data_IF_954812571487
#
_entry.id   IF_954812571487
#
_cell.length_a   1.000
_cell.length_b   1.000
_cell.length_c   1.000
_cell.angle_alpha   90.00
_cell.angle_beta   90.00
_cell.angle_gamma   90.00
#
_symmetry.space_group_name_H-M   'P 1'
#
loop_
_entity.id
_entity.type
_entity.pdbx_description
1 polymer ?
#
# COMPACT_ATOMS: atom_id res chain seq x y z
N UNK A 1 -21.59 16.75 16.81
CA UNK A 1 -21.34 18.12 15.48
C UNK A 1 -19.94 17.41 14.93
N UNK A 2 -19.30 17.31 15.79
CA UNK A 2 -17.62 16.96 15.07
C UNK A 2 -17.67 15.84 14.51
N UNK A 3 -18.26 14.62 14.39
CA UNK A 3 -18.09 13.74 13.41
C UNK A 3 -18.76 13.81 11.96
N UNK A 4 -19.93 14.81 12.11
CA UNK A 4 -20.55 14.90 11.13
C UNK A 4 -19.61 16.29 10.37
N UNK A 5 -19.33 16.63 10.78
CA UNK A 5 -17.89 17.87 9.87
C UNK A 5 -16.75 16.96 9.78
N UNK A 6 -16.01 16.19 9.81
CA UNK A 6 -15.31 14.98 9.61
C UNK A 6 -15.36 14.22 8.33
N UNK A 7 -16.86 13.90 8.49
CA UNK A 7 -17.67 13.39 7.01
C UNK A 7 -17.45 14.64 5.79
N UNK A 8 -17.71 15.45 6.42
CA UNK A 8 -17.49 16.76 5.15
C UNK A 8 -16.49 17.01 4.37
N UNK A 9 -15.37 16.87 5.11
CA UNK A 9 -13.76 17.22 4.39
C UNK A 9 -13.59 17.00 3.65
N UNK A 10 -13.65 16.04 2.99
CA UNK A 10 -13.92 15.35 1.85
C UNK A 10 -14.27 15.77 0.83
N UNK A 11 -15.31 15.72 0.55
CA UNK A 11 -16.51 16.60 0.40
C UNK A 11 -16.35 17.95 -0.12
N UNK A 12 -16.35 18.63 0.61
CA UNK A 12 -15.80 20.27 0.72
C UNK A 12 -14.76 20.54 0.30
N UNK A 13 -13.21 19.79 0.21
CA UNK A 13 -12.20 19.51 -0.48
C UNK A 13 -12.40 19.72 -1.98
N UNK A 14 -13.25 19.10 -2.41
CA UNK A 14 -13.62 17.97 -3.87
C UNK A 14 -14.44 19.29 -4.49
N UNK A 15 -15.11 19.75 -3.25
CA UNK A 15 -16.21 21.29 -3.71
C UNK A 15 -15.54 22.31 -4.20
N UNK A 16 -14.87 22.32 -3.44
CA UNK A 16 -13.95 23.76 -3.51
C UNK A 16 -12.58 23.71 -4.78
N UNK A 17 -12.34 22.30 -5.18
CA UNK A 17 -11.75 22.27 -6.92
C UNK A 17 -12.46 22.31 -7.69
N UNK A 18 -13.61 21.93 -7.47
CA UNK A 18 -14.97 21.90 -9.01
C UNK A 18 -15.17 23.43 -9.26
N UNK A 19 -15.71 24.81 -8.02
CA UNK A 19 -15.86 25.64 -8.07
C UNK A 19 -14.38 27.18 -8.38
N UNK A 20 -13.06 26.12 -8.63
CA UNK A 20 -11.90 27.02 -8.35
C UNK A 20 -11.41 27.72 -9.30
N UNK A 21 -11.67 27.24 -10.95
CA UNK A 21 -11.69 27.55 -11.74
C UNK A 21 -12.26 28.59 -12.17
N UNK A 22 -13.82 28.52 -11.67
CA UNK A 22 -14.95 29.57 -12.16
C UNK A 22 -14.88 30.74 -11.12
N UNK A 23 -13.86 30.74 -10.23
CA UNK A 23 -13.60 32.01 -9.19
C UNK A 23 -12.62 32.72 -9.33
N UNK A 24 -12.86 34.15 -8.97
CA UNK A 24 -12.15 35.40 -9.08
C UNK A 24 -10.23 34.94 -8.25
N UNK A 25 -9.48 34.33 -8.51
CA UNK A 25 -8.38 34.40 -8.00
C UNK A 25 -8.08 33.09 -7.11
N UNK A 26 -9.41 31.73 -7.48
CA UNK A 26 -9.30 30.89 -7.39
C UNK A 26 -10.02 31.03 -5.75
N UNK A 27 -10.66 32.17 -5.54
CA UNK A 27 -11.13 31.91 -3.84
C UNK A 27 -12.51 31.66 -4.01
N UNK A 28 -13.31 30.98 -3.38
CA UNK A 28 -14.44 29.98 -3.37
C UNK A 28 -15.30 30.60 -2.30
N UNK A 29 -16.11 31.33 -2.43
CA UNK A 29 -16.96 31.46 -1.06
C UNK A 29 -17.77 30.58 -0.99
N UNK A 30 -18.34 29.66 -0.39
CA UNK A 30 -19.46 28.75 -0.24
C UNK A 30 -20.40 28.62 0.63
N UNK A 31 -21.57 29.36 0.59
CA UNK A 31 -22.74 29.87 0.69
C UNK A 31 -23.40 28.21 0.77
N UNK A 32 -23.26 28.23 -0.57
CA UNK A 32 -24.15 26.78 -1.12
C UNK A 32 -23.93 25.58 -0.70
N UNK A 33 -22.61 25.63 -0.44
CA UNK A 33 -22.02 24.11 0.04
C UNK A 33 -22.58 24.25 1.50
N UNK A 34 -22.97 25.08 2.50
CA UNK A 34 -23.19 25.21 3.20
C UNK A 34 -24.57 24.78 3.93
N UNK A 35 -25.59 25.41 3.22
CA UNK A 35 -26.79 25.53 2.76
C UNK A 35 -26.94 23.83 2.59
N UNK A 36 -26.18 23.50 1.49
CA UNK A 36 -26.92 21.96 0.88
C UNK A 36 -26.76 21.10 2.06
N UNK A 37 -25.58 21.28 2.84
CA UNK A 37 -25.45 20.21 3.82
C UNK A 37 -26.05 20.75 5.44
N UNK A 38 -26.73 21.56 5.30
CA UNK A 38 -26.94 21.74 6.98
C UNK A 38 -26.11 22.73 7.60
N UNK A 39 -25.24 23.37 7.15
CA UNK A 39 -24.04 23.97 8.36
C UNK A 39 -24.03 25.46 8.50
N UNK A 40 -24.45 26.14 9.60
CA UNK A 40 -24.22 27.21 10.24
C UNK A 40 -22.99 27.34 9.81
N UNK A 41 -23.03 29.27 9.94
CA UNK A 41 -21.50 29.81 9.46
C UNK A 41 -20.54 29.37 10.66
N UNK A 42 -20.99 29.17 11.75
CA UNK A 42 -20.10 28.70 12.67
C UNK A 42 -18.78 27.14 12.45
N UNK A 43 -20.10 26.38 12.28
CA UNK A 43 -19.79 24.57 11.38
C UNK A 43 -18.70 25.12 10.05
N UNK A 44 -19.41 25.83 9.33
CA UNK A 44 -18.68 26.30 7.85
C UNK A 44 -16.94 27.14 8.18
N UNK A 45 -16.65 27.96 9.22
CA UNK A 45 -15.69 28.20 9.65
C UNK A 45 -14.67 27.00 10.53
N UNK A 46 -15.58 26.28 11.34
CA UNK A 46 -14.89 25.23 11.69
C UNK A 46 -14.55 23.70 11.04
N UNK A 47 -15.01 24.12 9.63
CA UNK A 47 -14.80 22.84 8.19
C UNK A 47 -13.73 23.60 7.61
N UNK A 48 -13.85 25.00 7.69
CA UNK A 48 -12.44 25.70 6.58
C UNK A 48 -11.29 25.45 7.54
N UNK A 49 -11.55 25.84 8.89
CA UNK A 49 -10.18 25.69 9.66
C UNK A 49 -9.89 23.75 9.99
N UNK A 50 -10.35 22.98 9.81
CA UNK A 50 -9.84 22.42 10.14
C UNK A 50 -9.29 21.44 8.57
N UNK A 51 -10.18 22.07 7.22
CA UNK A 51 -9.16 21.69 6.14
C UNK A 51 -7.72 22.41 5.77
N UNK A 52 -7.98 23.62 6.56
CA UNK A 52 -6.41 24.57 6.31
C UNK A 52 -5.48 23.81 7.15
N UNK A 53 -5.57 23.00 8.38
CA UNK A 53 -4.88 22.56 9.49
C UNK A 53 -4.43 21.56 8.48
N UNK A 54 -5.02 20.69 7.79
CA UNK A 54 -4.47 19.92 6.79
C UNK A 54 -3.59 19.94 5.93
N UNK A 55 -3.63 21.35 5.38
CA UNK A 55 -3.22 21.73 4.28
C UNK A 55 -4.04 21.64 2.77
N UNK A 56 -5.29 21.06 2.91
CA UNK A 56 -5.88 21.19 1.94
C UNK A 56 -6.47 22.21 1.10
N UNK A 57 -6.65 23.22 2.00
CA UNK A 57 -6.92 24.75 1.25
C UNK A 57 -6.13 25.71 2.04
N UNK A 58 -6.42 27.01 1.68
CA UNK A 58 -6.01 28.44 2.42
C UNK A 58 -7.17 28.99 2.83
N UNK A 59 -7.11 29.58 4.10
CA UNK A 59 -7.95 29.92 4.20
C UNK A 59 -7.93 32.09 3.96
N UNK A 60 -9.14 32.49 3.34
CA UNK A 60 -8.68 34.19 3.27
C UNK A 60 -10.06 34.94 3.52
N UNK A 61 -9.94 36.00 4.31
CA UNK A 61 -10.50 36.58 4.99
C UNK A 61 -11.31 37.56 3.32
N UNK A 62 -12.77 37.52 3.60
CA UNK A 62 -13.37 38.00 2.88
C UNK A 62 -13.77 39.67 3.53
N UNK A 63 -13.98 40.84 2.72
CA UNK A 63 -14.42 41.74 3.41
C UNK A 63 -15.81 41.79 4.02
N UNK A 64 -16.53 40.80 3.12
CA UNK A 64 -17.93 40.78 3.63
C UNK A 64 -18.16 39.78 5.14
N UNK A 65 -17.19 38.73 5.50
CA UNK A 65 -17.45 37.93 6.58
C UNK A 65 -17.74 37.07 6.17
N UNK A 66 -18.01 36.51 4.93
CA UNK A 66 -18.09 34.87 4.27
C UNK A 66 -16.95 34.04 4.65
N UNK A 67 -16.97 33.18 4.84
CA UNK A 67 -15.62 32.04 4.53
C UNK A 67 -14.97 31.78 3.19
N UNK A 68 -14.66 32.13 2.68
CA UNK A 68 -13.47 31.75 1.51
C UNK A 68 -12.34 30.90 1.89
N UNK A 69 -12.14 29.83 0.77
CA UNK A 69 -11.55 28.75 0.65
C UNK A 69 -10.85 29.45 -0.80
N UNK A 70 -9.33 28.97 -0.70
CA UNK A 70 -8.74 28.80 -1.88
C UNK A 70 -8.11 27.34 -1.86
N UNK A 71 -8.16 26.51 -2.96
CA UNK A 71 -7.16 25.26 -2.81
C UNK A 71 -5.93 25.04 -2.84
N UNK A 72 -4.54 24.64 -2.15
CA UNK A 72 -3.92 24.38 -2.16
C UNK A 72 -3.06 23.78 -2.76
N UNK A 73 -1.92 23.77 -3.69
CA UNK A 73 -1.29 22.51 -4.43
C UNK A 73 -1.45 21.37 -3.93
N UNK A 74 -1.51 20.90 -2.74
CA UNK A 74 -1.69 19.71 -2.22
C UNK A 74 -2.84 19.27 -1.93
N UNK A 75 -4.01 20.00 -2.01
CA UNK A 75 -5.27 19.90 -2.24
C UNK A 75 -5.56 19.40 -3.37
N UNK A 76 -5.52 20.32 -4.30
CA UNK A 76 -5.14 19.74 -6.26
C UNK A 76 -5.07 18.39 -6.14
N UNK A 77 -3.52 18.30 -5.92
CA UNK A 77 -2.65 16.44 -6.19
C UNK A 77 -4.21 15.45 -5.66
N UNK A 78 -4.18 15.83 -3.93
CA UNK A 78 -5.47 15.11 -3.56
C UNK A 78 -6.06 15.01 -4.12
N UNK A 79 -7.30 15.98 -4.92
CA UNK A 79 -8.42 15.82 -5.52
C UNK A 79 -8.51 14.55 -6.42
N UNK A 80 -7.05 15.06 -7.22
CA UNK A 80 -6.60 14.51 -8.63
C UNK A 80 -6.59 12.80 -8.19
N UNK A 81 -5.51 12.74 -7.28
CA UNK A 81 -5.55 11.61 -6.59
C UNK A 81 -6.28 10.17 -6.19
N UNK A 82 -7.39 11.37 -5.28
CA UNK A 82 -8.45 10.95 -5.23
C UNK A 82 -9.60 10.50 -6.20
N UNK A 83 -9.87 11.19 -7.38
CA UNK A 83 -10.41 10.90 -8.59
C UNK A 83 -10.15 10.03 -9.38
N UNK A 84 -8.47 9.76 -9.37
CA UNK A 84 -8.16 8.55 -9.69
C UNK A 84 -8.20 7.00 -9.46
N UNK A 85 -7.97 6.77 -7.81
CA UNK A 85 -8.18 6.16 -6.94
C UNK A 85 -9.60 5.38 -7.17
N UNK A 86 -10.93 6.20 -7.43
CA UNK A 86 -12.29 6.65 -7.57
C UNK A 86 -12.55 5.72 -8.76
N UNK A 87 -11.70 5.80 -9.86
CA UNK A 87 -11.93 4.74 -11.14
C UNK A 87 -11.39 3.40 -11.13
N UNK A 88 -10.25 3.48 -10.47
CA UNK A 88 -9.56 2.03 -10.11
C UNK A 88 -10.57 1.01 -9.98
N UNK A 89 -10.52 0.38 -11.14
CA UNK A 89 -11.31 -1.33 -10.78
C UNK A 89 -10.61 -2.19 -10.26
N UNK A 90 -9.54 -2.33 -9.89
CA UNK A 90 -8.74 -3.07 -9.19
C UNK A 90 -8.64 -2.37 -7.36
N UNK A 91 -8.42 -1.23 -7.12
CA UNK A 91 -9.04 -0.62 -5.75
C UNK A 91 -10.16 -0.75 -5.11
N UNK A 92 -11.00 -0.31 -5.83
CA UNK A 92 -12.65 -0.46 -5.83
C UNK A 92 -13.07 -1.97 -5.35
N UNK A 93 -12.72 -3.06 -6.29
CA UNK A 93 -12.78 -4.46 -6.02
C UNK A 93 -12.07 -4.85 -4.72
N UNK A 94 -11.19 -4.28 -4.46
CA UNK A 94 -10.18 -4.42 -3.03
C UNK A 94 -10.88 -4.47 -1.85
N UNK A 95 -11.19 -2.52 -1.65
CA UNK A 95 -12.40 -2.36 -1.05
C UNK A 95 -13.55 -3.06 -0.87
N UNK A 96 -14.44 -3.46 -1.69
CA UNK A 96 -15.29 -4.26 -1.86
C UNK A 96 -14.95 -5.70 -1.11
N UNK A 97 -14.24 -6.32 -1.59
CA UNK A 97 -13.77 -7.54 -0.78
C UNK A 97 -13.61 -7.33 0.47
N UNK A 98 -12.71 -6.12 1.05
CA UNK A 98 -12.59 -5.90 2.70
C UNK A 98 -13.65 -5.40 3.32
N UNK A 99 -14.12 -4.82 2.75
CA UNK A 99 -15.35 -3.94 3.17
C UNK A 99 -16.57 -4.90 3.93
N UNK A 100 -17.15 -5.92 2.47
CA UNK A 100 -17.93 -6.71 3.03
C UNK A 100 -17.51 -7.58 3.85
N UNK A 101 -16.78 -8.90 4.13
CA UNK A 101 -15.91 -9.51 4.90
C UNK A 101 -16.21 -8.74 6.21
N UNK A 102 -15.55 -7.47 6.60
CA UNK A 102 -15.69 -6.99 7.76
C UNK A 102 -17.03 -7.02 8.03
N UNK A 103 -17.99 -6.22 7.33
CA UNK A 103 -19.38 -6.18 7.95
C UNK A 103 -19.99 -7.75 8.13
N UNK A 104 -19.75 -8.50 7.16
CA UNK A 104 -20.55 -9.78 7.23
C UNK A 104 -20.22 -10.32 8.83
N UNK A 105 -18.41 -10.33 8.79
CA UNK A 105 -17.70 -10.28 10.38
C UNK A 105 -18.84 -10.14 11.39
N UNK A 106 -19.28 -8.48 11.38
CA UNK A 106 -19.83 -8.06 12.23
C UNK A 106 -21.25 -8.06 12.74
N UNK A 107 -21.94 -8.38 11.09
CA UNK A 107 -23.05 -9.25 11.59
C UNK A 107 -23.08 -10.83 12.55
N UNK A 108 -21.76 -11.55 12.16
CA UNK A 108 -21.99 -13.09 12.42
C UNK A 108 -21.89 -12.10 14.48
N UNK A 109 -20.81 -11.50 14.61
CA UNK A 109 -21.22 -10.82 16.19
C UNK A 109 -22.18 -10.37 16.43
N UNK A 110 -23.23 -9.42 16.21
CA UNK A 110 -24.31 -9.68 16.13
C UNK A 110 -25.02 -10.87 16.55
N UNK A 111 -25.21 -12.00 16.02
CA UNK A 111 -25.93 -12.62 16.29
C UNK A 111 -26.93 -12.86 15.05
N UNK A 112 -26.48 -12.29 13.75
CA UNK A 112 -27.38 -12.16 12.42
C UNK A 112 -26.30 -13.19 11.58
N UNK A 113 -27.33 -14.35 11.69
CA UNK A 113 -26.71 -15.47 10.94
C UNK A 113 -27.34 -15.12 9.32
N UNK A 114 -26.05 -15.44 8.34
CA UNK A 114 -26.69 -15.68 6.73
C UNK A 114 -27.14 -14.12 6.62
N UNK A 115 -26.68 -12.72 6.53
CA UNK A 115 -27.26 -11.81 6.58
C UNK A 115 -27.67 -11.64 4.70
N UNK A 116 -28.29 -10.96 4.14
CA UNK A 116 -28.49 -10.72 2.68
C UNK A 116 -26.78 -9.66 2.48
N UNK A 117 -26.33 -10.32 1.67
CA UNK A 117 -24.87 -9.70 0.79
C UNK A 117 -25.63 -8.11 0.73
N UNK A 118 -26.63 -7.64 -0.10
CA UNK A 118 -26.97 -6.47 -1.19
C UNK A 118 -27.10 -5.48 0.38
N UNK A 119 -27.51 -6.30 1.83
CA UNK A 119 -27.59 -5.01 2.52
C UNK A 119 -25.97 -4.37 3.21
N UNK A 120 -24.96 -4.68 2.42
CA UNK A 120 -23.67 -4.21 2.59
C UNK A 120 -23.93 -2.62 1.93
N UNK A 121 -24.66 -2.77 0.64
CA UNK A 121 -25.14 -1.37 0.01
C UNK A 121 -25.55 -0.37 0.88
N UNK A 122 -26.16 -0.76 1.95
CA UNK A 122 -26.43 0.55 2.58
C UNK A 122 -25.70 0.94 3.90
N UNK A 123 -24.71 0.57 4.05
CA UNK A 123 -23.46 1.00 4.92
C UNK A 123 -22.99 1.66 4.86
N UNK A 124 -22.23 2.64 5.27
CA UNK A 124 -21.32 4.16 5.10
C UNK A 124 -19.82 3.07 4.38
N UNK A 125 -19.63 1.66 4.78
CA UNK A 125 -18.53 1.08 4.74
C UNK A 125 -18.69 0.45 2.81
N UNK A 126 -20.26 0.92 2.24
CA UNK A 126 -20.26 0.38 1.13
C UNK A 126 -20.04 1.50 0.18
N UNK A 127 -18.57 2.50 0.90
CA UNK A 127 -18.20 3.93 -0.02
C UNK A 127 -16.76 3.47 -0.04
N UNK A 128 -16.35 3.54 -1.58
CA UNK A 128 -14.84 3.75 -2.02
C UNK A 128 -14.75 5.27 -2.43
N UNK A 129 -14.33 5.88 -2.04
CA UNK A 129 -13.14 7.70 -1.83
C UNK A 129 -14.40 8.01 -2.43
N UNK A 130 -15.90 7.92 -1.01
CA UNK A 130 -16.28 9.11 -1.55
C UNK A 130 -17.82 8.23 -2.34
N UNK A 131 -18.15 6.95 -3.15
CA UNK A 131 -18.64 6.78 -4.41
C UNK A 131 -19.02 5.45 -3.70
N UNK A 132 -20.96 5.45 -3.96
CA UNK A 132 -20.93 3.52 -3.38
C UNK A 132 -19.76 2.75 -4.68
N UNK A 133 -20.39 1.56 -4.23
CA UNK A 133 -19.93 0.47 -4.75
C UNK A 133 -21.18 0.01 -5.29
N UNK A 134 -21.03 -0.53 -7.02
CA UNK A 134 -22.39 -0.73 -7.29
C UNK A 134 -22.67 -2.65 -7.05
N UNK A 135 -23.61 -3.06 -7.06
CA UNK A 135 -24.15 -4.38 -6.71
C UNK A 135 -23.54 -5.28 -7.36
N UNK A 136 -23.06 -5.08 -8.56
CA UNK A 136 -22.10 -5.77 -9.71
C UNK A 136 -20.67 -6.05 -9.12
N UNK A 137 -20.14 -4.91 -8.17
CA UNK A 137 -18.83 -5.31 -7.86
C UNK A 137 -19.00 -6.16 -6.20
N UNK A 138 -20.28 -5.98 -5.92
CA UNK A 138 -20.43 -6.78 -4.66
C UNK A 138 -20.50 -8.03 -4.74
N UNK A 139 -21.64 -8.16 -5.96
CA UNK A 139 -21.46 -9.77 -6.43
C UNK A 139 -20.17 -10.12 -6.53
N UNK A 140 -19.52 -9.90 -7.31
CA UNK A 140 -17.91 -9.99 -7.67
C UNK A 140 -17.46 -10.51 -6.28
N UNK A 141 -16.84 -9.08 -5.78
CA UNK A 141 -16.87 -9.67 -4.31
C UNK A 141 -17.13 -11.11 -3.62
N UNK A 142 -18.29 -11.06 -3.31
CA UNK A 142 -18.49 -11.93 -2.90
C UNK A 142 -17.92 -13.16 -3.35
N UNK A 143 -18.36 -13.83 -4.66
CA UNK A 143 -18.11 -14.87 -4.99
C UNK A 143 -16.47 -15.13 -4.88
N UNK A 144 -15.63 -13.81 -5.18
CA UNK A 144 -14.31 -13.88 -4.65
C UNK A 144 -13.75 -14.04 -3.45
N UNK A 145 -14.47 -13.97 -2.55
CA UNK A 145 -14.63 -14.61 -0.84
C UNK A 145 -14.93 -15.50 -1.17
N UNK A 146 -16.14 -16.61 -1.62
CA UNK A 146 -16.14 -17.55 -1.58
C UNK A 146 -15.18 -18.59 -2.16
N UNK A 147 -14.50 -18.55 -3.33
CA UNK A 147 -13.45 -18.87 -4.08
C UNK A 147 -12.45 -18.82 -3.24
N UNK A 148 -11.96 -17.89 -2.40
CA UNK A 148 -10.88 -18.40 -1.59
C UNK A 148 -11.24 -18.85 0.12
N UNK A 149 -12.37 -19.36 0.53
CA UNK A 149 -12.99 -20.17 0.97
C UNK A 149 -13.12 -19.26 2.69
N UNK A 150 -12.84 -17.72 2.38
CA UNK A 150 -13.36 -17.18 3.63
C UNK A 150 -14.64 -16.50 4.19
N UNK A 151 -15.64 -16.80 3.51
CA UNK A 151 -17.15 -16.42 3.35
C UNK A 151 -17.80 -18.25 2.82
N UNK A 152 -19.03 -18.54 2.99
CA UNK A 152 -19.92 -19.24 2.69
C UNK A 152 -21.54 -19.22 2.45
N UNK A 153 -22.29 -19.18 1.72
CA UNK A 153 -23.46 -19.11 1.71
C UNK A 153 -24.50 -19.51 0.66
N UNK A 154 -25.83 -19.23 0.56
CA UNK A 154 -26.67 -19.66 -0.46
C UNK A 154 -26.64 -18.82 -2.07
N UNK A 155 -26.16 -20.07 -2.67
CA UNK A 155 -26.38 -19.51 -4.16
C UNK A 155 -27.50 -19.58 -4.57
N UNK A 156 -27.55 -18.18 -5.68
CA UNK A 156 -28.67 -18.12 -6.22
C UNK A 156 -28.70 -17.95 -8.04
N UNK A 157 -29.94 -18.59 -8.79
CA UNK A 157 -29.38 -18.55 -10.32
C UNK A 157 -29.40 -16.96 -10.63
N UNK A 158 -28.14 -16.48 -11.92
CA UNK A 158 -28.18 -15.51 -12.30
C UNK A 158 -27.20 -14.82 -10.88
N UNK A 159 -26.72 -14.83 -10.11
CA UNK A 159 -25.61 -14.01 -9.65
C UNK A 159 -24.42 -15.27 -9.33
N UNK A 160 -22.87 -14.98 -9.46
CA UNK A 160 -22.06 -15.18 -9.11
C UNK A 160 -21.36 -15.41 -7.35
N UNK A 161 -21.77 -14.48 -6.94
CA UNK A 161 -21.88 -14.74 -5.62
C UNK A 161 -23.27 -15.26 -4.45
N UNK A 162 -22.82 -15.52 -3.53
CA UNK A 162 -24.16 -15.87 -2.79
C UNK A 162 -25.41 -14.57 -2.57
N UNK A 163 -26.60 -15.16 -2.52
CA UNK A 163 -27.25 -14.12 -1.85
C UNK A 163 -27.15 -13.69 -0.17
N UNK A 164 -26.98 -14.60 0.36
CA UNK A 164 -26.78 -14.68 1.73
C UNK A 164 -25.71 -15.44 2.15
N UNK A 165 -24.70 -14.73 3.18
CA UNK A 165 -23.64 -14.94 3.53
C UNK A 165 -23.09 -15.24 4.97
N UNK A 166 -22.45 -15.78 5.16
CA UNK A 166 -21.80 -15.56 6.60
C UNK A 166 -20.07 -16.31 6.25
N UNK A 167 -19.16 -15.47 7.51
CA UNK A 167 -18.05 -15.74 7.56
C UNK A 167 -17.64 -17.12 7.51
N UNK A 168 -16.83 -17.61 7.31
CA UNK A 168 -15.91 -18.90 7.74
C UNK A 168 -15.31 -18.62 8.55
N UNK A 169 -14.48 -19.94 9.82
CA UNK A 169 -13.50 -19.40 10.55
C UNK A 169 -12.03 -19.15 9.77
N UNK A 170 -11.79 -19.35 8.68
CA UNK A 170 -10.64 -18.68 8.24
C UNK A 170 -11.02 -17.22 7.52
N UNK A 171 -12.48 -16.42 7.32
CA UNK A 171 -12.67 -15.15 7.17
C UNK A 171 -12.75 -14.38 8.49
N UNK A 172 -13.07 -14.93 9.67
CA UNK A 172 -12.98 -14.50 11.23
C UNK A 172 -11.34 -14.68 11.47
N UNK A 173 -10.80 -15.67 11.18
CA UNK A 173 -9.23 -15.21 11.36
C UNK A 173 -8.94 -14.14 10.36
N UNK A 174 -9.26 -13.77 9.41
CA UNK A 174 -8.76 -12.86 8.43
C UNK A 174 -8.92 -11.61 8.86
N UNK A 175 -10.28 -10.86 9.49
CA UNK A 175 -10.77 -9.83 10.00
C UNK A 175 -10.02 -9.89 11.56
N UNK A 176 -9.84 -10.82 12.19
CA UNK A 176 -9.13 -10.64 13.96
C UNK A 176 -8.02 -10.06 13.56
N UNK A 177 -6.83 -10.95 12.26
CA UNK A 177 -5.25 -10.97 12.61
C UNK A 177 -5.07 -9.80 11.79
N UNK A 178 -6.04 -9.33 10.37
CA UNK A 178 -5.33 -8.62 9.66
C UNK A 178 -6.76 -7.48 9.15
N UNK A 179 -7.61 -7.41 9.79
CA UNK A 179 -8.35 -6.12 9.75
C UNK A 179 -9.20 -6.16 8.47
N UNK A 180 -9.60 -7.44 8.48
CA UNK A 180 -9.68 -7.68 6.97
C UNK A 180 -9.38 -7.34 5.61
N UNK A 181 -7.89 -7.24 5.18
CA UNK A 181 -7.33 -7.47 4.51
C UNK A 181 -6.30 -8.74 4.30
N UNK A 182 -7.64 -8.68 2.57
CA UNK A 182 -7.60 -10.23 2.16
C UNK A 182 -6.47 -10.24 1.42
N UNK A 183 -5.62 -9.32 0.96
CA UNK A 183 -4.52 -10.12 0.41
C UNK A 183 -3.08 -9.76 1.24
N UNK A 184 -3.12 -9.14 2.47
CA UNK A 184 -2.15 -9.35 3.33
C UNK A 184 -2.44 -10.62 3.71
N UNK A 185 -3.39 -11.34 4.71
CA UNK A 185 -3.91 -12.08 5.02
C UNK A 185 -3.47 -13.62 3.50
N UNK A 186 -4.05 -13.85 2.47
CA UNK A 186 -3.74 -14.15 1.38
C UNK A 186 -1.84 -14.52 1.39
N UNK A 187 -1.06 -13.60 1.81
CA UNK A 187 0.22 -13.54 1.49
C UNK A 187 0.95 -14.54 2.56
N UNK A 188 0.40 -14.18 4.25
CA UNK A 188 0.57 -15.20 4.71
C UNK A 188 0.55 -16.60 5.08
N UNK A 189 -0.56 -16.64 4.52
CA UNK A 189 -0.91 -18.72 4.04
C UNK A 189 0.01 -18.88 2.88
N UNK A 190 0.75 -18.32 2.55
CA UNK A 190 2.08 -18.57 1.26
C UNK A 190 3.18 -18.39 1.62
N UNK A 191 3.20 -17.67 2.98
CA UNK A 191 4.92 -17.81 3.24
C UNK A 191 5.07 -18.70 4.53
N UNK A 192 3.49 -19.28 4.72
CA UNK A 192 3.63 -20.81 5.99
C UNK A 192 3.73 -22.29 5.03
N UNK A 193 5.11 -22.65 4.32
CA UNK A 193 4.72 -23.35 3.79
C UNK A 193 5.57 -24.80 4.49
N UNK A 194 5.67 -25.66 4.72
CA UNK A 194 5.76 -26.56 5.71
C UNK A 194 7.23 -26.43 5.98
N UNK A 195 7.55 -26.43 7.26
CA UNK A 195 9.31 -26.26 7.25
C UNK A 195 10.20 -27.34 7.62
N UNK A 196 10.38 -28.14 6.77
CA UNK A 196 11.09 -29.35 6.49
C UNK A 196 12.52 -29.07 7.28
N UNK A 197 13.08 -29.75 8.40
CA UNK A 197 13.98 -29.97 8.97
C UNK A 197 14.56 -31.08 8.90
N UNK A 198 15.18 -31.07 7.46
CA UNK A 198 16.40 -31.84 6.76
C UNK A 198 17.83 -32.00 7.67
N UNK A 199 17.71 -33.10 8.90
CA UNK A 199 19.40 -33.19 9.52
C UNK A 199 19.90 -34.44 8.43
N UNK A 200 20.65 -33.55 7.59
CA UNK A 200 22.03 -34.63 6.75
C UNK A 200 21.98 -33.94 5.22
N UNK A 201 23.24 -34.47 4.76
CA UNK A 201 23.26 -34.14 3.32
C UNK A 201 22.61 -34.10 2.23
N UNK A 202 21.37 -33.53 2.08
CA UNK A 202 20.30 -33.62 1.24
C UNK A 202 20.81 -32.29 -0.06
N UNK A 203 21.25 -32.96 -1.34
CA UNK A 203 22.20 -32.14 -2.44
C UNK A 203 21.19 -32.41 -3.41
N UNK A 204 19.81 -32.69 -3.18
CA UNK A 204 18.42 -32.85 -3.91
C UNK A 204 17.36 -31.50 -3.58
N UNK A 205 17.05 -30.85 -4.57
CA UNK A 205 15.46 -29.93 -4.43
C UNK A 205 14.49 -30.69 -3.73
N UNK A 206 13.68 -30.33 -2.57
CA UNK A 206 13.00 -30.89 -2.09
C UNK A 206 11.63 -29.62 -2.67
N UNK A 207 10.37 -30.35 -3.09
CA UNK A 207 9.38 -29.58 -3.66
C UNK A 207 8.46 -30.02 -2.15
N UNK A 208 7.37 -29.31 -1.74
CA UNK A 208 6.61 -29.98 -1.22
C UNK A 208 4.84 -28.35 -1.12
N UNK A 209 4.25 -29.35 -1.60
CA UNK A 209 2.67 -28.25 -2.21
C UNK A 209 2.66 -28.26 -3.49
N UNK A 210 1.32 -27.75 -3.83
CA UNK A 210 1.30 -27.53 -5.40
C UNK A 210 1.02 -26.05 -5.46
N UNK A 211 1.86 -25.24 -5.14
CA UNK A 211 2.01 -23.79 -5.84
C UNK A 211 3.52 -23.62 -5.55
N UNK A 212 4.36 -24.13 -5.43
CA UNK A 212 6.08 -23.98 -5.13
C UNK A 212 6.54 -23.63 -6.32
N UNK A 213 6.42 -21.95 -6.54
CA UNK A 213 7.72 -21.57 -7.41
C UNK A 213 9.30 -21.90 -6.69
N UNK A 214 9.40 -23.44 -7.28
CA UNK A 214 11.41 -23.00 -6.73
C UNK A 214 11.98 -21.92 -7.43
N UNK A 215 12.20 -20.57 -6.55
CA UNK A 215 13.36 -19.96 -7.13
C UNK A 215 14.32 -20.63 -6.91
N UNK A 216 14.74 -21.73 -7.40
CA UNK A 216 16.46 -21.67 -6.90
C UNK A 216 16.93 -20.78 -7.81
N UNK A 217 17.02 -19.44 -7.56
CA UNK A 217 18.34 -18.74 -7.90
C UNK A 217 19.50 -19.47 -8.02
N UNK A 218 20.08 -20.45 -8.78
CA UNK A 218 20.94 -20.95 -8.89
C UNK A 218 22.46 -19.61 -8.83
N UNK A 219 22.58 -19.66 -7.81
CA UNK A 219 23.65 -18.26 -8.16
C UNK A 219 24.72 -18.91 -9.22
N UNK A 220 24.40 -18.01 -10.46
CA UNK A 220 25.23 -18.17 -11.37
C UNK A 220 26.57 -17.79 -11.76
N UNK A 221 27.26 -18.38 -11.98
CA UNK A 221 29.24 -17.39 -11.67
C UNK A 221 29.31 -16.66 -12.46
N UNK A 222 28.41 -16.06 -13.47
CA UNK A 222 27.97 -14.60 -13.87
C UNK A 222 28.07 -13.48 -13.09
N UNK A 223 26.64 -14.15 -12.63
CA UNK A 223 26.21 -13.00 -11.15
C UNK A 223 27.64 -12.88 -9.61
N UNK A 224 28.39 -13.95 -9.98
CA UNK A 224 29.23 -13.99 -8.72
C UNK A 224 30.64 -13.06 -9.20
N UNK A 225 30.91 -13.00 -10.79
CA UNK A 225 32.03 -12.55 -11.40
C UNK A 225 31.53 -10.83 -10.92
N UNK A 226 30.15 -10.66 -11.39
CA UNK A 226 29.43 -9.16 -11.48
C UNK A 226 29.54 -8.63 -9.78
N UNK A 227 29.71 -9.79 -8.62
CA UNK A 227 29.34 -8.79 -7.08
C UNK A 227 30.95 -9.07 -7.37
N UNK A 228 31.62 -9.54 -8.01
CA UNK A 228 33.12 -9.25 -7.50
C UNK A 228 33.68 -8.31 -8.13
N UNK A 229 32.79 -7.88 -9.34
CA UNK A 229 33.37 -6.68 -10.05
C UNK A 229 33.13 -5.40 -9.28
N UNK A 230 32.02 -5.35 -8.34
CA UNK A 230 31.89 -4.14 -7.88
C UNK A 230 32.46 -4.13 -6.73
N UNK A 231 33.35 -5.31 -5.93
CA UNK A 231 34.29 -5.31 -4.50
C UNK A 231 35.40 -4.64 -5.62
N UNK A 232 35.82 -4.99 -6.42
CA UNK A 232 37.05 -4.52 -7.20
C UNK A 232 37.22 -3.45 -7.82
N UNK A 233 35.85 -2.52 -8.13
CA UNK A 233 36.06 -1.72 -8.26
C UNK A 233 35.83 -0.45 -7.50
N UNK A 234 35.11 -0.59 -5.93
CA UNK A 234 35.36 -0.14 -4.83
C UNK A 234 36.82 -0.01 -4.18
N UNK A 235 37.31 -0.92 -4.16
CA UNK A 235 39.13 -1.28 -3.58
C UNK A 235 39.68 0.18 -4.45
N UNK A 236 39.60 0.44 -6.43
CA UNK A 236 40.47 1.17 -6.84
C UNK A 236 39.62 2.06 -6.98
N UNK A 237 38.46 2.59 -6.57
CA UNK A 237 38.06 3.95 -6.61
C UNK A 237 38.45 4.19 -5.00
N UNK A 238 38.50 3.31 -3.74
CA UNK A 238 38.52 3.71 -2.44
C UNK A 238 39.74 5.24 -2.02
N UNK A 239 40.77 5.11 -2.82
CA UNK A 239 41.67 6.40 -2.43
C UNK A 239 41.35 8.31 -3.16
N UNK A 240 39.97 7.88 -4.09
CA UNK A 240 39.45 9.15 -4.68
C UNK A 240 37.82 9.14 -4.01
N UNK A 241 37.03 8.37 -3.67
CA UNK A 241 36.12 8.25 -2.51
C UNK A 241 36.09 9.03 -1.30
N UNK A 242 35.45 9.79 -0.80
CA UNK A 242 36.14 10.42 0.68
C UNK A 242 34.75 10.31 1.03
N UNK A 243 34.75 9.31 2.45
CA UNK A 243 33.54 9.05 3.14
C UNK A 243 34.01 9.36 4.41
N UNK A 244 32.90 9.80 5.33
CA UNK A 244 33.31 9.87 7.29
C UNK A 244 33.34 8.04 7.50
N UNK A 245 34.69 8.15 8.64
CA UNK A 245 35.55 7.60 9.30
C UNK A 245 34.54 5.95 9.19
N UNK A 246 33.53 6.51 9.94
CA UNK A 246 32.67 5.41 10.02
C UNK A 246 31.63 4.67 9.06
N UNK A 247 31.38 5.28 7.85
CA UNK A 247 30.76 4.62 7.24
C UNK A 247 31.95 4.23 6.01
N UNK A 248 32.64 4.68 6.01
CA UNK A 248 33.95 3.82 5.36
C UNK A 248 34.36 2.76 6.26
N UNK A 249 33.85 2.52 7.07
CA UNK A 249 34.60 0.97 8.25
C UNK A 249 33.52 0.26 7.61
N UNK A 250 32.05 0.72 7.52
CA UNK A 250 30.67 0.10 7.53
C UNK A 250 30.66 -0.70 5.70
N UNK A 251 31.36 0.13 4.68
CA UNK A 251 31.01 -0.21 3.30
C UNK A 251 32.70 -1.33 3.24
N UNK A 252 33.37 -1.13 3.72
CA UNK A 252 34.84 -2.43 3.74
C UNK A 252 34.38 -3.35 4.69
N UNK A 253 33.61 -3.47 5.96
CA UNK A 253 33.25 -4.40 6.22
C UNK A 253 31.82 -5.36 5.43
N UNK A 254 31.44 -4.61 4.63
CA UNK A 254 30.30 -5.04 3.65
C UNK A 254 30.80 -6.10 2.54
N UNK A 255 32.42 -4.79 2.32
CA UNK A 255 32.56 -5.04 0.75
C UNK A 255 33.34 -7.16 1.11
N UNK A 256 33.84 -6.72 2.41
CA UNK A 256 34.80 -8.45 2.82
C UNK A 256 33.43 -9.49 3.05
N UNK A 257 32.24 -9.11 3.90
CA UNK A 257 31.52 -9.88 3.91
C UNK A 257 31.16 -10.35 2.08
N UNK A 258 30.78 -9.70 1.40
CA UNK A 258 30.12 -10.03 -0.22
C UNK A 258 30.94 -11.13 -0.67
N UNK A 259 32.55 -10.70 -0.73
CA UNK A 259 33.65 -11.07 -1.01
C UNK A 259 33.71 -12.69 -0.48
N UNK A 260 33.35 -13.28 1.07
CA UNK A 260 33.36 -14.19 1.38
C UNK A 260 31.96 -14.52 0.87
N UNK A 261 31.33 -14.36 1.09
CA UNK A 261 29.62 -14.71 0.55
C UNK A 261 29.66 -15.27 -0.80
N UNK A 262 30.28 -14.96 -1.76
CA UNK A 262 30.29 -14.91 -2.98
C UNK A 262 31.24 -16.62 -3.43
N UNK A 263 32.23 -16.22 -2.25
CA UNK A 263 33.17 -17.52 -2.17
C UNK A 263 32.71 -18.85 -1.08
N UNK A 264 31.84 -18.64 -1.30
CA UNK A 264 31.36 -19.99 0.04
C UNK A 264 30.94 -20.96 -0.97
N UNK A 265 30.72 -22.30 -0.70
CA UNK A 265 30.46 -23.61 -1.56
C UNK A 265 28.57 -23.73 -1.45
N UNK A 266 27.93 -22.39 -0.60
CA UNK A 266 26.62 -21.96 -0.86
C UNK A 266 25.95 -21.01 -0.26
N UNK A 267 26.23 -19.87 -1.61
CA UNK A 267 26.16 -18.31 -1.38
C UNK A 267 24.87 -18.29 -0.89
N UNK A 268 24.47 -17.29 0.09
CA UNK A 268 23.16 -16.75 0.20
C UNK A 268 22.74 -15.55 -0.40
N UNK A 269 22.05 -16.03 -1.72
CA UNK A 269 21.83 -14.51 -2.08
C UNK A 269 20.77 -13.30 -1.39
N UNK A 270 20.18 -13.36 -0.36
CA UNK A 270 19.48 -12.59 0.45
C UNK A 270 20.78 -11.85 1.25
N UNK A 271 21.59 -12.32 1.48
CA UNK A 271 22.77 -12.09 2.50
C UNK A 271 23.46 -11.14 0.89
N UNK A 272 23.75 -11.73 0.25
CA UNK A 272 24.54 -10.82 -1.00
C UNK A 272 23.76 -9.74 -1.08
N UNK A 273 22.06 -9.75 -1.71
CA UNK A 273 21.64 -8.69 -2.02
C UNK A 273 21.67 -7.29 -1.05
N UNK A 274 21.42 -7.99 0.52
CA UNK A 274 20.97 -6.96 1.42
C UNK A 274 22.52 -5.86 1.76
N UNK A 275 23.93 -6.56 1.41
CA UNK A 275 25.16 -6.26 1.35
C UNK A 275 25.60 -5.37 0.66
N UNK A 276 24.89 -5.77 -1.17
CA UNK A 276 24.57 -4.45 -2.05
C UNK A 276 24.19 -3.30 -1.66
N UNK A 277 22.99 -3.69 -1.31
CA UNK A 277 21.96 -2.39 -0.80
C UNK A 277 22.92 -1.45 0.24
N UNK A 278 23.22 -1.98 1.09
CA UNK A 278 24.33 -1.31 2.45
C UNK A 278 25.78 -0.60 1.77
N UNK A 279 25.87 -1.34 0.97
CA UNK A 279 27.17 -0.43 0.23
C UNK A 279 26.45 0.74 -0.69
N UNK A 280 25.28 0.78 -1.78
CA UNK A 280 24.81 1.41 -2.02
C UNK A 280 24.45 2.62 -1.35
N UNK A 281 23.80 2.63 -0.34
CA UNK A 281 23.25 3.42 0.60
C UNK A 281 24.10 4.31 0.72
N UNK A 282 25.53 3.63 1.16
CA UNK A 282 26.82 4.35 1.88
C UNK A 282 27.45 5.31 0.70
N UNK A 283 27.83 4.45 -0.40
CA UNK A 283 28.08 5.60 -1.66
C UNK A 283 27.23 6.36 -2.12
N UNK A 284 25.63 6.27 -2.58
CA UNK A 284 25.02 6.99 -3.03
C UNK A 284 24.92 8.48 -1.86
N UNK A 285 25.81 8.88 -1.65
CA UNK A 285 26.00 10.25 -0.36
C UNK A 285 26.39 11.66 -1.78
N UNK A 286 26.18 12.66 -1.38
CA UNK A 286 27.42 13.41 -1.86
C UNK A 286 28.75 13.80 -1.39
N UNK A 287 29.24 13.26 -0.53
CA UNK A 287 30.33 13.05 0.01
C UNK A 287 31.37 11.79 -0.82
N UNK A 288 30.69 10.52 -1.28
CA UNK A 288 31.31 9.69 -2.27
C UNK A 288 31.66 10.36 -3.65
N UNK A 289 31.32 11.26 -4.13
CA UNK A 289 31.32 11.64 -5.07
C UNK A 289 31.16 11.10 -6.53
N UNK A 290 31.38 11.97 -7.65
CA UNK A 290 30.67 11.00 -9.31
C UNK A 290 31.07 9.16 -9.33
N UNK A 291 32.21 8.78 -8.56
CA UNK A 291 32.65 7.28 -9.11
C UNK A 291 31.78 6.64 -7.77
N UNK A 292 31.59 7.20 -6.58
CA UNK A 292 30.94 6.19 -5.64
C UNK A 292 29.38 6.20 -5.71
N UNK A 293 28.93 7.21 -6.17
CA UNK A 293 27.60 6.93 -7.31
C UNK A 293 27.29 6.04 -8.56
N UNK A 294 28.49 5.77 -9.11
CA UNK A 294 28.61 5.08 -10.09
C UNK A 294 28.52 3.34 -9.67
N UNK A 295 29.41 3.40 -8.38
CA UNK A 295 29.34 2.00 -7.97
C UNK A 295 28.66 1.54 -7.36
N UNK A 296 27.17 2.43 -6.80
CA UNK A 296 26.46 2.56 -6.08
C UNK A 296 25.02 2.49 -6.44
N UNK A 297 24.85 2.79 -8.05
CA UNK A 297 23.98 2.27 -9.12
C UNK A 297 24.36 0.36 -9.23
N UNK A 298 25.63 0.59 -9.96
CA UNK A 298 25.78 -0.50 -10.38
C UNK A 298 25.79 -2.04 -8.79
N UNK A 299 25.69 -1.05 -7.84
CA UNK A 299 25.32 -2.06 -6.59
C UNK A 299 23.56 -2.52 -6.71
N UNK A 300 22.86 -1.35 -6.81
CA UNK A 300 21.60 -1.38 -6.95
C UNK A 300 21.18 -2.41 -7.64
N UNK A 301 21.66 -2.07 -9.36
CA UNK A 301 21.16 -3.06 -10.20
C UNK A 301 21.04 -3.97 -9.90
N UNK A 302 22.13 -4.98 -9.83
CA UNK A 302 22.83 -5.97 -8.88
C UNK A 302 21.75 -6.57 -8.11
N UNK A 303 21.81 -5.68 -6.91
CA UNK A 303 20.69 -6.51 -6.40
C UNK A 303 19.29 -6.76 -6.37
N UNK A 304 18.76 -5.48 -7.50
CA UNK A 304 17.31 -5.74 -8.38
C UNK A 304 17.85 -6.77 -8.67
N UNK A 305 18.06 -7.34 -9.46
CA UNK A 305 18.16 -8.60 -10.10
C UNK A 305 18.30 -9.80 -9.54
N UNK A 306 18.51 -10.24 -8.23
CA UNK A 306 18.81 -10.44 -7.32
C UNK A 306 17.73 -10.78 -6.88
N UNK A 307 16.77 -10.18 -6.89
CA UNK A 307 15.14 -10.79 -6.59
C UNK A 307 14.20 -10.52 -6.32
#
# INVERSE_FOLDING_TARGET
>A
MTDKLRELHDAFVEWVYDHSDEAPAGAVDFPDFSETHGLDLHASFELLRQCTERGFVDRRHSTLGTPIANLTNYGQEWVDARRRRRVDKVQRMVAARNGLLRWLWEKKQDGVGYPVVDGFLKTSEARFEGELLTESEIDRAAASLVDRGLIHGAKSHGRRGPVRAETTDEGDRCVEQYSGDVMAYEQTKHKGGPTFNFTGDNKGNVSAGDCNTLNSTVFEADTAAKVLGVVEQYRQAKPTISLPAEAEAEVVQAMEKLEREVTSDSPDVGRIRRGLQLVATHLNTAAAGALGNLIAAGALDLAASLG
#
